data_IF_177786881370
#
_entry.id   IF_177786881370
#
_cell.length_a   1.000
_cell.length_b   1.000
_cell.length_c   1.000
_cell.angle_alpha   90.00
_cell.angle_beta   90.00
_cell.angle_gamma   90.00
#
_symmetry.space_group_name_H-M   'P 1'
#
loop_
_entity.id
_entity.type
_entity.pdbx_description
1 polymer ?
#
# COMPACT_ATOMS: atom_id res chain seq x y z
N UNK A 1 0.45 9.25 -13.89
CA UNK A 1 0.72 7.93 -13.73
C UNK A 1 0.56 6.45 -14.68
N UNK A 2 1.35 5.84 -14.87
CA UNK A 2 0.97 5.18 -16.24
C UNK A 2 0.52 3.42 -15.78
N UNK A 3 -0.27 2.94 -16.05
CA UNK A 3 -1.37 1.55 -16.07
C UNK A 3 -0.41 0.64 -14.60
N UNK A 4 0.99 0.62 -15.22
CA UNK A 4 1.73 -0.61 -14.67
C UNK A 4 2.01 0.02 -12.88
N UNK A 5 2.19 1.50 -12.68
CA UNK A 5 2.43 2.24 -11.39
C UNK A 5 0.71 2.36 -10.68
N UNK A 6 -0.05 2.36 -11.17
CA UNK A 6 -1.43 1.98 -10.57
C UNK A 6 -1.68 1.59 -9.92
N UNK A 7 -1.55 -0.05 -10.72
CA UNK A 7 -1.41 -1.22 -10.23
C UNK A 7 -0.31 -1.21 -8.49
N UNK A 8 0.19 -0.99 -9.07
CA UNK A 8 1.44 -0.72 -7.76
C UNK A 8 0.93 0.04 -6.36
N UNK A 9 0.55 1.02 -7.04
CA UNK A 9 -0.18 2.26 -6.06
C UNK A 9 -1.13 1.62 -5.24
N UNK A 10 -2.16 0.65 -6.07
CA UNK A 10 -3.62 0.09 -5.59
C UNK A 10 -3.20 -0.81 -4.61
N UNK A 11 -1.85 -1.93 -5.17
CA UNK A 11 -1.53 -3.01 -4.05
C UNK A 11 -0.96 -2.58 -2.84
N UNK A 12 -0.41 -1.60 -2.90
CA UNK A 12 0.14 -0.84 -1.52
C UNK A 12 -0.97 -0.46 -0.93
N UNK A 13 -1.84 0.52 -1.05
CA UNK A 13 -3.15 1.15 -0.74
C UNK A 13 -3.66 -0.30 0.13
N UNK A 14 -4.09 -1.50 -0.48
CA UNK A 14 -4.45 -2.46 -0.27
C UNK A 14 -3.93 -3.49 0.81
N UNK A 15 -2.46 -3.41 1.27
CA UNK A 15 -1.88 -3.77 2.14
C UNK A 15 -1.72 -3.09 3.35
N UNK A 16 -1.86 -1.76 3.08
CA UNK A 16 -1.54 -0.84 4.54
C UNK A 16 -3.15 -0.53 4.70
N UNK A 17 -3.81 -0.97 4.06
CA UNK A 17 -5.64 -0.92 4.91
C UNK A 17 -5.50 -2.18 5.74
N UNK A 18 -4.73 -3.45 4.23
CA UNK A 18 -5.48 -4.65 5.79
C UNK A 18 -4.47 -5.08 6.94
N UNK A 19 -2.71 -3.78 6.76
CA UNK A 19 -2.39 -4.35 8.31
C UNK A 19 -2.72 -3.25 9.15
N UNK A 20 -3.83 -2.52 8.71
CA UNK A 20 -3.65 -1.29 9.21
C UNK A 20 -5.22 -1.83 10.48
N UNK A 21 -5.89 -2.72 9.52
CA UNK A 21 -7.29 -3.51 10.04
C UNK A 21 -6.77 -4.93 10.94
N UNK A 22 -5.59 -5.10 10.45
CA UNK A 22 -5.53 -6.80 10.94
C UNK A 22 -5.07 -6.43 12.16
N UNK A 23 -3.92 -5.47 12.48
CA UNK A 23 -3.02 -5.02 13.29
C UNK A 23 -3.80 -4.51 14.48
N UNK A 24 -5.16 -3.98 14.46
CA UNK A 24 -6.27 -3.89 15.34
C UNK A 24 -6.94 -5.34 16.58
N UNK A 25 -6.87 -5.69 15.78
CA UNK A 25 -7.33 -7.33 16.31
C UNK A 25 -6.51 -8.65 16.01
N UNK A 26 -5.35 -8.76 16.25
CA UNK A 26 -4.66 -10.20 16.16
C UNK A 26 -5.92 -11.25 16.31
N UNK A 27 -5.58 -12.44 15.69
CA UNK A 27 -6.23 -13.77 16.11
C UNK A 27 -7.94 -13.64 15.80
N UNK A 28 -8.47 -12.01 15.89
CA UNK A 28 -10.13 -12.10 15.48
C UNK A 28 -10.40 -12.11 14.01
N UNK A 29 -11.24 -12.93 13.55
CA UNK A 29 -12.26 -12.46 12.21
C UNK A 29 -12.31 -11.38 12.24
N UNK A 30 -11.57 -10.57 11.14
CA UNK A 30 -12.10 -9.08 11.26
C UNK A 30 -13.52 -9.03 10.32
N UNK A 31 -14.81 -8.03 11.15
CA UNK A 31 -15.61 -7.86 10.13
C UNK A 31 -15.81 -6.59 8.88
N UNK A 32 -16.57 -6.72 7.91
CA UNK A 32 -16.57 -5.96 6.67
C UNK A 32 -16.87 -4.43 7.33
N UNK A 33 -17.16 -4.46 8.58
CA UNK A 33 -17.54 -2.97 9.04
C UNK A 33 -15.88 -2.10 9.54
N UNK A 34 -15.26 -3.05 9.76
CA UNK A 34 -13.91 -2.51 9.87
C UNK A 34 -12.72 -2.48 9.54
N UNK A 35 -13.01 -3.20 8.04
CA UNK A 35 -12.32 -2.99 6.76
C UNK A 35 -12.64 -2.15 6.43
N UNK A 36 -13.90 -1.32 6.10
CA UNK A 36 -14.44 -0.40 5.70
C UNK A 36 -13.85 0.91 6.18
N UNK A 37 -13.83 0.37 7.37
CA UNK A 37 -13.52 1.76 8.88
C UNK A 37 -12.01 1.92 8.21
N UNK A 38 -10.99 0.95 8.20
CA UNK A 38 -9.60 1.27 8.11
C UNK A 38 -9.13 1.77 6.09
N UNK A 39 -10.14 1.67 5.54
CA UNK A 39 -9.99 1.88 4.63
C UNK A 39 -10.63 3.22 4.36
N UNK A 40 -11.55 4.00 5.02
CA UNK A 40 -12.06 5.15 5.21
C UNK A 40 -10.59 6.26 5.59
N UNK A 41 -10.33 5.66 6.78
CA UNK A 41 -9.06 6.40 7.62
C UNK A 41 -7.86 6.30 6.90
N UNK A 42 -7.76 5.83 5.41
CA UNK A 42 -6.74 5.87 4.76
C UNK A 42 -6.70 6.50 3.68
N UNK A 43 -8.31 6.79 2.99
CA UNK A 43 -8.58 7.38 2.18
C UNK A 43 -8.64 9.19 2.79
N UNK A 44 -8.48 9.19 3.89
CA UNK A 44 -9.36 10.21 4.45
C UNK A 44 -7.48 11.31 5.14
N UNK A 45 -6.67 10.32 4.99
CA UNK A 45 -5.31 10.34 5.51
C UNK A 45 -4.48 11.02 4.29
N UNK A 46 -3.19 11.46 4.57
CA UNK A 46 -2.03 11.99 3.53
C UNK A 46 -1.45 10.97 2.80
N UNK A 47 -1.82 9.53 3.28
CA UNK A 47 -1.07 8.42 3.27
C UNK A 47 -1.44 7.79 1.50
N UNK A 48 -2.31 8.32 0.78
CA UNK A 48 -2.31 7.56 -0.39
C UNK A 48 -1.75 8.54 -1.51
N UNK A 49 -1.36 9.71 -1.08
CA UNK A 49 -0.29 10.74 -1.62
C UNK A 49 1.32 10.31 -1.33
N UNK A 50 1.35 9.93 -0.47
CA UNK A 50 3.20 9.80 -0.13
C UNK A 50 2.99 8.31 -0.86
N UNK A 51 1.94 7.26 -0.92
CA UNK A 51 2.47 6.39 -1.46
C UNK A 51 2.64 5.82 -3.02
N UNK A 52 1.74 6.93 -3.33
CA UNK A 52 1.48 7.76 -5.31
C UNK A 52 2.69 8.27 -5.19
N UNK A 53 3.41 8.86 -4.84
CA UNK A 53 5.07 9.42 -4.62
C UNK A 53 5.65 8.67 -4.37
N UNK A 54 5.69 7.89 -3.37
CA UNK A 54 6.58 6.40 -2.97
C UNK A 54 7.18 5.88 -4.55
N UNK A 55 5.94 5.43 -4.81
CA UNK A 55 5.78 4.18 -6.05
C UNK A 55 6.17 4.89 -7.10
N UNK A 56 5.81 6.19 -7.89
CA UNK A 56 6.65 7.03 -8.62
C UNK A 56 8.28 7.14 -8.67
N UNK A 57 8.62 7.98 -7.56
CA UNK A 57 9.86 7.54 -7.04
C UNK A 57 10.78 6.54 -7.24
N UNK A 58 10.41 5.24 -6.71
CA UNK A 58 10.80 4.16 -6.90
C UNK A 58 10.97 3.42 -7.93
N UNK A 59 10.32 3.84 -9.02
CA UNK A 59 9.40 2.61 -10.54
C UNK A 59 9.15 3.56 -11.92
N UNK A 60 9.20 5.10 -11.69
CA UNK A 60 8.86 5.82 -12.40
C UNK A 60 9.74 5.31 -13.97
N UNK A 61 11.52 4.85 -13.82
CA UNK A 61 12.42 4.63 -14.39
C UNK A 61 12.77 3.01 -14.58
N UNK A 62 11.61 2.31 -14.32
CA UNK A 62 12.22 0.81 -14.12
C UNK A 62 11.10 0.62 -15.62
N UNK A 63 12.13 0.12 -16.41
CA UNK A 63 11.73 -0.52 -17.87
C UNK A 63 11.76 -2.09 -17.54
N UNK A 64 10.41 -2.51 -17.70
CA UNK A 64 10.05 -4.25 -17.14
C UNK A 64 10.01 -4.88 -15.73
N UNK A 65 10.45 -5.94 -15.53
CA UNK A 65 9.50 -6.54 -14.60
C UNK A 65 9.56 -6.18 -13.03
N UNK A 66 8.31 -5.76 -12.40
CA UNK A 66 8.50 -5.61 -10.88
C UNK A 66 8.61 -6.54 -10.31
N UNK A 67 8.90 -8.02 -11.06
CA UNK A 67 9.11 -9.07 -9.81
C UNK A 67 10.43 -9.58 -9.54
N UNK A 68 11.31 -8.62 -9.60
CA UNK A 68 12.74 -8.35 -9.11
C UNK A 68 12.74 -8.72 -7.37
N UNK A 69 13.70 -8.93 -7.20
CA UNK A 69 14.31 -8.81 -5.56
C UNK A 69 13.81 -7.22 -4.92
N UNK A 70 14.31 -6.38 -5.88
CA UNK A 70 14.86 -5.14 -5.51
C UNK A 70 13.77 -4.45 -5.55
N UNK A 71 12.77 -4.65 -6.47
CA UNK A 71 11.35 -4.21 -6.98
C UNK A 71 10.11 -4.51 -5.49
N UNK A 72 10.27 -5.83 -5.02
CA UNK A 72 10.21 -6.36 -3.93
C UNK A 72 9.86 -5.71 -2.56
N UNK A 73 11.35 -5.64 -2.24
CA UNK A 73 12.02 -5.29 -1.21
C UNK A 73 11.52 -3.74 -1.21
N UNK A 74 11.22 -2.71 -2.42
CA UNK A 74 11.22 -1.32 -2.49
C UNK A 74 9.51 -1.03 -1.91
N UNK A 75 8.78 -1.62 -2.82
CA UNK A 75 7.54 -2.37 -2.23
C UNK A 75 7.38 -2.52 -0.78
N UNK A 76 7.68 -3.12 -0.57
CA UNK A 76 7.80 -3.44 1.10
C UNK A 76 7.90 -2.40 1.95
N UNK A 77 9.14 -1.92 1.56
CA UNK A 77 9.65 -0.28 2.46
C UNK A 77 8.31 0.91 1.94
N UNK A 78 7.69 0.88 0.87
CA UNK A 78 6.83 1.69 0.82
C UNK A 78 5.55 1.60 1.81
N UNK A 79 4.74 0.09 1.85
CA UNK A 79 4.16 -0.29 2.94
C UNK A 79 4.40 0.04 4.05
N UNK A 80 5.63 -0.27 4.81
CA UNK A 80 6.28 -0.25 5.57
C UNK A 80 6.41 1.32 6.59
N UNK A 81 6.86 2.09 5.42
CA UNK A 81 6.82 3.68 5.89
C UNK A 81 5.65 4.67 5.72
N UNK A 82 4.24 3.64 5.16
CA UNK A 82 3.10 4.10 5.26
C UNK A 82 1.60 3.50 6.02
N UNK A 83 2.47 2.76 7.02
CA UNK A 83 1.54 1.88 7.83
C UNK A 83 1.14 2.71 9.52
N UNK A 84 2.30 3.49 9.73
CA UNK A 84 2.17 3.88 11.21
C UNK A 84 0.92 5.19 11.01
#
# INVERSE_FOLDING_TARGET
MSPPLQVLTMGCAVAIIAAKALWLKPGQLMTVQEIKYSAEQYIHSPTPELVKSAVLEAFQDVDGSYDTPQCREALQQIVLSNQI
#
